data_IF_972001356230
#
_entry.id   IF_972001356230
#
_cell.length_a   1.000
_cell.length_b   1.000
_cell.length_c   1.000
_cell.angle_alpha   90.00
_cell.angle_beta   90.00
_cell.angle_gamma   90.00
#
_symmetry.space_group_name_H-M   'P 1'
#
loop_
_entity.id
_entity.type
_entity.pdbx_description
1 polymer ?
#
# COMPACT_ATOMS: atom_id res chain seq x y z
N UNK A 1 -23.24 47.78 7.55
CA UNK A 1 -22.01 48.57 8.25
C UNK A 1 -21.50 47.96 9.54
N UNK A 2 -20.70 48.30 9.66
CA UNK A 2 -20.20 47.67 11.04
C UNK A 2 -19.34 46.07 10.95
N UNK A 3 -18.08 46.17 10.31
CA UNK A 3 -17.20 45.22 10.94
C UNK A 3 -16.30 45.23 12.12
N UNK A 4 -15.82 44.53 13.33
CA UNK A 4 -14.76 44.72 14.41
C UNK A 4 -12.92 43.89 13.63
N UNK A 5 -11.94 44.32 13.53
CA UNK A 5 -10.86 43.71 13.82
C UNK A 5 -10.47 44.79 14.38
N UNK A 6 -10.29 44.73 16.04
CA UNK A 6 -9.47 45.06 17.29
C UNK A 6 -8.20 44.13 17.22
N UNK A 7 -7.32 44.62 17.52
CA UNK A 7 -5.84 44.10 17.85
C UNK A 7 -5.38 44.65 19.19
N UNK A 8 -4.84 44.38 20.07
CA UNK A 8 -4.45 44.80 21.34
C UNK A 8 -3.82 43.58 22.07
N UNK A 9 -2.43 44.05 21.77
CA UNK A 9 -0.89 44.21 22.30
C UNK A 9 -1.01 43.38 24.00
N UNK A 10 0.17 42.13 24.37
CA UNK A 10 0.14 42.15 25.55
C UNK A 10 1.96 41.52 25.20
N UNK A 11 2.41 42.67 25.98
CA UNK A 11 3.53 41.79 26.28
C UNK A 11 4.11 41.28 27.53
N UNK A 12 5.25 40.35 27.60
CA UNK A 12 5.60 39.66 28.31
C UNK A 12 6.90 39.43 28.35
N UNK A 13 7.35 39.67 29.76
CA UNK A 13 9.28 40.14 29.65
C UNK A 13 10.21 38.96 29.23
N UNK A 14 11.37 39.45 28.81
CA UNK A 14 12.37 38.94 28.94
C UNK A 14 12.94 38.27 30.73
N UNK A 15 13.82 37.35 30.72
CA UNK A 15 14.33 37.51 31.71
C UNK A 15 15.72 36.32 31.56
N UNK A 16 16.75 36.46 31.51
CA UNK A 16 18.16 35.65 31.47
C UNK A 16 18.36 35.64 31.97
N UNK A 17 18.53 33.86 32.74
CA UNK A 17 20.03 33.56 32.86
C UNK A 17 20.03 32.03 33.51
N UNK A 18 21.73 31.61 32.71
CA UNK A 18 22.34 30.25 32.47
C UNK A 18 22.67 29.51 33.59
N UNK A 19 22.89 28.37 33.69
CA UNK A 19 23.71 27.59 34.74
C UNK A 19 23.81 26.50 33.88
N UNK A 20 25.12 26.19 34.29
CA UNK A 20 25.90 25.36 33.44
C UNK A 20 26.22 23.47 34.82
N UNK A 21 25.41 22.99 34.04
CA UNK A 21 25.45 21.40 34.82
C UNK A 21 25.50 20.14 34.21
N UNK A 22 26.88 19.68 34.04
CA UNK A 22 27.54 18.57 33.61
C UNK A 22 27.07 16.89 34.45
N UNK A 23 26.03 15.96 34.18
CA UNK A 23 25.93 14.78 34.58
C UNK A 23 26.12 13.75 33.71
N UNK A 24 26.75 12.93 32.96
CA UNK A 24 26.09 11.76 32.14
C UNK A 24 25.58 10.82 33.05
N UNK A 25 24.19 10.33 32.46
CA UNK A 25 23.59 9.17 32.31
C UNK A 25 23.24 8.28 30.91
N UNK A 26 23.58 7.48 30.61
CA UNK A 26 23.36 6.66 29.45
C UNK A 26 21.62 6.46 29.85
N UNK A 27 21.04 5.91 28.33
CA UNK A 27 20.01 5.20 28.33
C UNK A 27 19.15 6.02 26.62
N UNK A 28 19.52 4.97 25.81
CA UNK A 28 18.91 4.69 24.67
C UNK A 28 18.22 5.97 23.59
N UNK A 29 18.82 5.46 22.57
CA UNK A 29 18.47 6.83 21.38
C UNK A 29 17.13 6.42 21.15
N UNK A 30 16.27 7.20 20.89
CA UNK A 30 14.53 7.57 20.28
C UNK A 30 14.44 7.18 19.57
N UNK A 31 13.09 7.00 19.11
CA UNK A 31 12.44 6.35 18.20
C UNK A 31 11.63 7.75 17.39
N UNK A 32 12.45 8.33 16.29
CA UNK A 32 11.92 10.21 16.11
C UNK A 32 10.22 9.54 15.42
N UNK A 33 9.52 9.91 16.27
CA UNK A 33 7.92 9.87 15.96
C UNK A 33 8.01 11.25 15.14
N UNK A 34 7.44 11.36 13.89
CA UNK A 34 6.75 13.10 13.41
C UNK A 34 5.62 13.38 14.05
N UNK A 35 5.75 14.60 13.66
CA UNK A 35 4.98 14.89 15.08
C UNK A 35 3.65 14.80 14.77
N UNK A 36 2.30 14.95 15.74
CA UNK A 36 1.23 15.42 15.90
C UNK A 36 0.78 16.11 16.87
N UNK A 37 0.23 17.05 16.51
CA UNK A 37 -0.30 18.00 17.88
C UNK A 37 -1.40 17.38 19.31
N UNK A 38 -1.15 17.97 19.82
CA UNK A 38 -1.61 17.57 21.19
C UNK A 38 -2.80 16.88 21.46
N UNK A 39 -1.82 16.06 22.89
CA UNK A 39 -2.00 14.59 23.61
C UNK A 39 -3.77 14.77 24.22
N UNK A 40 -4.60 14.74 23.43
CA UNK A 40 -5.64 14.06 24.10
C UNK A 40 -5.63 12.86 24.61
N UNK A 41 -6.41 12.90 25.89
CA UNK A 41 -6.07 11.32 26.06
C UNK A 41 -6.76 10.20 25.45
N UNK A 42 -6.20 8.93 25.19
CA UNK A 42 -6.96 8.08 24.58
C UNK A 42 -8.34 8.12 25.22
N UNK A 43 -9.72 8.00 24.17
CA UNK A 43 -10.65 7.48 24.79
C UNK A 43 -10.88 6.60 24.86
N UNK A 44 -10.43 5.34 24.89
CA UNK A 44 -11.17 3.75 24.96
C UNK A 44 -9.71 3.28 25.62
N UNK A 45 -10.69 2.66 26.65
CA UNK A 45 -9.78 1.83 27.40
C UNK A 45 -10.16 0.05 27.26
N UNK A 46 -9.14 -0.81 26.41
CA UNK A 46 -9.22 -1.74 25.87
C UNK A 46 -10.12 -2.86 26.80
N UNK A 47 -10.60 -4.06 26.77
CA UNK A 47 -11.44 -5.10 27.66
C UNK A 47 -10.41 -5.57 27.76
N UNK A 48 -10.99 -6.22 26.01
CA UNK A 48 -10.35 -8.00 25.05
C UNK A 48 -10.13 -7.65 24.02
N UNK A 49 -9.27 -8.69 23.31
CA UNK A 49 -8.80 -8.65 22.06
C UNK A 49 -8.90 -10.00 22.10
N UNK A 50 -9.42 -10.38 20.54
CA UNK A 50 -10.21 -11.92 20.36
C UNK A 50 -9.84 -12.15 18.95
N UNK A 51 -8.67 -12.88 18.11
CA UNK A 51 -9.47 -13.33 16.87
C UNK A 51 -10.47 -14.21 16.62
N UNK A 52 -11.63 -13.67 16.21
CA UNK A 52 -13.13 -14.48 15.81
C UNK A 52 -12.82 -15.06 14.53
N UNK A 53 -11.92 -14.86 13.62
CA UNK A 53 -12.02 -15.30 12.11
C UNK A 53 -10.69 -15.36 11.75
N UNK A 54 -10.35 -16.44 11.34
CA UNK A 54 -9.37 -16.53 10.21
C UNK A 54 -9.55 -17.26 8.52
N UNK A 55 -9.01 -16.73 7.75
CA UNK A 55 -9.34 -17.52 6.32
C UNK A 55 -7.76 -18.37 6.33
N UNK A 56 -8.01 -19.39 5.96
CA UNK A 56 -6.47 -20.35 5.90
C UNK A 56 -6.64 -20.72 3.85
N UNK A 57 -5.94 -20.27 3.70
CA UNK A 57 -5.61 -20.44 1.91
C UNK A 57 -5.62 -19.79 1.31
N UNK A 58 -6.23 -18.10 1.38
CA UNK A 58 -7.09 -17.22 0.78
C UNK A 58 -5.68 -16.21 0.60
N UNK A 59 -6.87 -14.97 1.06
CA UNK A 59 -5.75 -14.16 1.32
C UNK A 59 -4.81 -13.69 2.70
N UNK A 60 -4.98 -14.66 3.48
CA UNK A 60 -4.51 -14.66 4.67
C UNK A 60 -4.98 -13.25 5.73
N UNK A 61 -6.44 -13.29 5.46
CA UNK A 61 -6.80 -12.16 6.57
C UNK A 61 -7.83 -12.85 8.00
N UNK A 62 -7.45 -12.37 9.05
CA UNK A 62 -7.89 -12.36 10.39
C UNK A 62 -8.76 -11.30 10.97
N UNK A 63 -10.15 -11.68 11.30
CA UNK A 63 -10.73 -10.38 12.56
C UNK A 63 -10.62 -10.61 13.87
N UNK A 64 -10.37 -9.64 13.99
CA UNK A 64 -9.99 -9.51 15.72
C UNK A 64 -10.77 -9.06 16.12
N UNK A 65 -11.66 -8.86 17.11
CA UNK A 65 -12.90 -8.81 17.92
C UNK A 65 -12.18 -7.84 19.16
N UNK A 66 -12.20 -6.55 19.36
CA UNK A 66 -11.63 -5.06 20.41
C UNK A 66 -13.10 -5.22 21.08
N UNK A 67 -12.94 -5.14 22.36
CA UNK A 67 -14.08 -5.29 23.32
C UNK A 67 -13.48 -3.31 24.01
N UNK A 68 -13.82 -2.27 24.43
CA UNK A 68 -13.58 -1.33 25.14
C UNK A 68 -14.80 -0.81 25.81
N UNK A 69 -14.30 0.08 26.42
CA UNK A 69 -14.87 0.91 27.59
C UNK A 69 -14.81 2.50 27.26
N UNK A 70 -15.64 3.26 27.22
CA UNK A 70 -15.64 4.72 27.00
C UNK A 70 -15.21 4.79 28.27
N UNK A 71 -13.78 5.75 28.33
CA UNK A 71 -13.45 5.79 29.49
C UNK A 71 -14.20 7.50 30.04
N UNK A 72 -14.83 8.36 29.18
CA UNK A 72 -15.71 9.50 29.74
C UNK A 72 -16.95 9.17 30.25
N UNK A 73 -17.21 7.88 29.55
CA UNK A 73 -18.79 7.56 30.04
C UNK A 73 -19.43 6.05 30.33
N UNK A 74 -18.24 5.70 30.60
CA UNK A 74 -18.40 3.86 31.15
C UNK A 74 -19.21 3.21 30.43
N UNK A 75 -19.80 3.40 28.78
CA UNK A 75 -20.48 2.81 27.93
C UNK A 75 -19.31 1.86 27.12
N UNK A 76 -20.39 0.84 26.83
CA UNK A 76 -19.00 -0.12 26.14
C UNK A 76 -19.19 -0.24 24.44
N UNK A 77 -17.91 -0.07 23.67
CA UNK A 77 -18.15 -0.26 22.53
C UNK A 77 -17.28 -1.22 21.73
N UNK A 78 -17.62 -1.99 20.49
CA UNK A 78 -17.25 -3.30 20.29
C UNK A 78 -16.40 -2.81 18.34
N UNK A 79 -15.91 -2.91 18.31
CA UNK A 79 -15.12 -3.22 17.01
C UNK A 79 -14.40 -4.15 16.46
N UNK A 80 -14.72 -4.84 15.15
CA UNK A 80 -14.23 -5.75 14.73
C UNK A 80 -13.07 -5.42 13.66
N UNK A 81 -11.69 -5.36 13.69
CA UNK A 81 -10.98 -5.69 13.00
C UNK A 81 -10.08 -6.05 11.52
N UNK A 82 -10.02 -6.01 10.41
CA UNK A 82 -9.50 -7.06 9.46
C UNK A 82 -7.93 -6.59 9.54
N UNK A 83 -7.27 -7.39 9.28
CA UNK A 83 -5.91 -7.76 9.11
C UNK A 83 -5.69 -8.90 8.58
N UNK A 84 -4.43 -7.88 7.28
CA UNK A 84 -4.18 -9.26 6.16
C UNK A 84 -2.74 -9.40 6.46
N UNK A 85 -2.31 -10.62 6.51
CA UNK A 85 -0.88 -11.31 6.74
C UNK A 85 -0.52 -10.87 8.07
N UNK A 86 -1.56 -11.23 8.44
CA UNK A 86 -0.50 -10.47 10.17
C UNK A 86 -0.43 -8.94 10.66
N UNK A 87 -0.64 -8.10 9.25
CA UNK A 87 -0.70 -6.35 9.46
C UNK A 87 0.69 -6.58 9.01
N UNK A 88 1.31 -7.04 8.08
CA UNK A 88 2.77 -6.91 7.38
C UNK A 88 2.55 -5.84 6.54
N UNK A 89 3.72 -4.70 6.40
CA UNK A 89 3.58 -3.32 5.23
C UNK A 89 3.57 -4.05 4.12
N UNK A 90 2.65 -3.64 3.38
CA UNK A 90 2.31 -3.78 1.94
C UNK A 90 2.96 -2.85 1.03
N UNK A 91 3.52 -2.91 -0.30
CA UNK A 91 3.48 -1.65 -0.99
C UNK A 91 2.74 -1.00 -2.16
N UNK A 92 2.87 0.21 -2.94
CA UNK A 92 2.56 0.48 -3.68
C UNK A 92 3.96 0.92 -4.69
N UNK A 93 3.93 0.30 -5.89
CA UNK A 93 4.71 0.89 -6.95
C UNK A 93 4.42 1.79 -7.76
N UNK A 94 4.95 2.75 -7.28
CA UNK A 94 5.08 4.11 -8.49
C UNK A 94 6.24 3.81 -9.65
N UNK A 95 5.64 3.02 -10.45
CA UNK A 95 7.11 2.31 -11.55
C UNK A 95 6.85 3.53 -12.98
N UNK A 96 8.24 3.98 -13.15
CA UNK A 96 8.44 5.00 -14.15
C UNK A 96 9.48 4.19 -15.26
N UNK A 97 9.05 3.90 -16.39
CA UNK A 97 9.92 4.09 -17.57
C UNK A 97 10.92 5.37 -17.48
N UNK A 98 11.93 5.18 -18.20
CA UNK A 98 13.33 5.97 -18.55
C UNK A 98 12.80 7.41 -19.50
N UNK A 99 11.86 7.31 -20.41
CA UNK A 99 10.70 8.60 -20.75
C UNK A 99 9.77 8.80 -20.08
N UNK A 100 9.71 8.36 -18.59
CA UNK A 100 8.95 9.42 -18.01
C UNK A 100 7.42 8.77 -18.02
N UNK A 101 6.85 7.85 -18.70
CA UNK A 101 5.95 6.91 -18.26
C UNK A 101 5.53 6.00 -16.89
N UNK A 102 4.24 6.30 -17.10
CA UNK A 102 3.62 4.98 -15.38
C UNK A 102 3.49 3.73 -15.96
N UNK A 103 3.78 2.61 -15.13
CA UNK A 103 3.09 1.34 -15.55
C UNK A 103 1.87 1.04 -14.90
N UNK A 104 0.73 0.86 -15.43
CA UNK A 104 -0.90 0.28 -14.80
C UNK A 104 -1.00 -1.07 -15.15
N UNK A 105 -1.20 -2.14 -14.53
CA UNK A 105 -1.96 -2.99 -14.48
C UNK A 105 -3.57 -2.89 -14.23
N UNK A 106 -4.43 -3.35 -15.21
CA UNK A 106 -5.87 -3.54 -15.24
C UNK A 106 -5.91 -5.05 -14.10
N UNK A 107 -6.74 -4.79 -13.52
CA UNK A 107 -6.98 -5.82 -12.33
C UNK A 107 -8.52 -5.80 -11.93
N UNK A 108 -8.96 -7.40 -12.09
CA UNK A 108 -10.13 -7.83 -11.88
C UNK A 108 -10.27 -7.34 -10.55
N UNK A 109 -11.57 -6.72 -10.04
CA UNK A 109 -11.41 -6.32 -8.41
C UNK A 109 -12.77 -7.47 -8.00
N UNK A 110 -12.87 -8.39 -6.98
CA UNK A 110 -13.87 -9.08 -7.60
C UNK A 110 -15.00 -8.46 -6.35
N UNK A 111 -14.28 -7.33 -5.09
CA UNK A 111 -15.43 -6.92 -4.43
C UNK A 111 -16.41 -5.96 -4.93
N UNK A 112 -16.20 -5.09 -6.41
CA UNK A 112 -16.54 -4.40 -7.18
C UNK A 112 -16.47 -5.20 -8.51
N UNK A 113 -16.76 -6.25 -8.70
CA UNK A 113 -16.63 -6.54 -10.03
C UNK A 113 -16.79 -5.95 -11.46
N UNK A 114 -15.38 -5.48 -11.55
CA UNK A 114 -14.97 -4.68 -12.37
C UNK A 114 -13.55 -4.48 -12.28
N UNK A 115 -12.77 -3.95 -13.89
CA UNK A 115 -11.56 -4.04 -13.92
C UNK A 115 -11.37 -2.58 -13.43
N UNK A 116 -9.87 -2.44 -12.83
CA UNK A 116 -9.71 -1.48 -12.45
C UNK A 116 -8.06 -1.03 -12.61
N UNK A 117 -8.05 0.64 -13.10
CA UNK A 117 -6.19 0.06 -13.34
C UNK A 117 -5.39 0.98 -12.31
N UNK A 118 -4.62 -0.03 -12.16
CA UNK A 118 -4.00 0.62 -11.08
C UNK A 118 -2.54 0.44 -10.81
N UNK A 119 -1.70 0.65 -9.70
CA UNK A 119 -0.50 0.98 -9.68
C UNK A 119 -0.07 -0.63 -9.29
N UNK A 120 1.31 -1.53 -8.96
CA UNK A 120 1.92 -2.64 -9.15
C UNK A 120 1.66 -2.66 -7.64
N UNK A 121 1.29 -3.88 -6.73
CA UNK A 121 1.14 -3.62 -5.50
C UNK A 121 0.89 -5.06 -4.63
N UNK A 122 1.54 -5.08 -3.37
CA UNK A 122 1.18 -6.34 -2.67
C UNK A 122 1.36 -6.35 -1.10
N UNK A 123 1.54 -7.08 -0.37
CA UNK A 123 1.50 -7.25 1.00
C UNK A 123 2.69 -7.96 1.33
N UNK A 124 3.91 -7.20 1.98
CA UNK A 124 5.12 -8.15 2.87
C UNK A 124 5.02 -9.53 3.31
N UNK A 125 6.02 -9.76 2.73
CA UNK A 125 6.10 -11.22 3.78
C UNK A 125 6.85 -11.54 4.84
N UNK A 126 6.84 -12.10 5.83
CA UNK A 126 7.69 -12.57 7.32
C UNK A 126 9.10 -11.88 6.61
N UNK A 127 9.91 -11.24 7.24
CA UNK A 127 11.27 -10.68 7.17
C UNK A 127 11.56 -9.93 5.86
N UNK A 128 10.93 -9.75 4.96
CA UNK A 128 10.60 -8.79 3.64
C UNK A 128 11.16 -7.38 4.46
N UNK A 129 12.15 -6.81 3.88
CA UNK A 129 12.33 -5.25 3.54
C UNK A 129 10.98 -4.55 2.74
N UNK A 130 10.76 -3.51 2.80
CA UNK A 130 9.78 -2.82 2.03
C UNK A 130 10.49 -2.65 0.35
N UNK A 131 11.69 -2.85 0.15
CA UNK A 131 12.12 -2.56 -1.44
C UNK A 131 12.28 -3.92 -1.56
N UNK A 132 12.13 -5.02 -0.39
CA UNK A 132 12.24 -6.52 -1.52
C UNK A 132 11.01 -6.89 -1.68
N UNK A 133 9.80 -6.78 -1.10
CA UNK A 133 8.28 -6.85 -1.72
C UNK A 133 8.01 -5.83 -2.48
N UNK A 134 8.44 -4.73 -2.89
CA UNK A 134 8.13 -3.88 -4.08
C UNK A 134 8.80 -4.41 -5.38
N UNK A 135 10.27 -5.03 -5.45
CA UNK A 135 10.81 -5.71 -6.35
C UNK A 135 9.73 -7.42 -6.63
N UNK A 136 9.81 -8.23 -5.53
CA UNK A 136 9.11 -9.19 -5.62
C UNK A 136 7.50 -8.95 -6.23
N UNK A 137 6.92 -8.21 -5.42
CA UNK A 137 5.31 -7.60 -6.62
C UNK A 137 5.82 -7.05 -8.16
N UNK A 138 7.03 -6.31 -8.18
CA UNK A 138 6.82 -5.59 -9.17
C UNK A 138 7.66 -7.15 -10.34
N UNK A 139 7.78 -7.89 -9.94
CA UNK A 139 8.55 -9.17 -10.71
C UNK A 139 7.37 -10.01 -10.87
N UNK A 140 6.25 -10.15 -10.00
CA UNK A 140 5.01 -11.31 -9.96
C UNK A 140 3.93 -10.63 -10.46
N UNK A 141 3.66 -9.59 -10.82
CA UNK A 141 2.92 -8.36 -11.39
C UNK A 141 3.44 -8.15 -12.88
N UNK A 142 3.99 -8.00 -13.06
CA UNK A 142 4.98 -7.37 -14.30
C UNK A 142 6.33 -7.95 -14.94
N UNK A 143 6.65 -9.06 -14.34
CA UNK A 143 7.78 -9.62 -14.90
C UNK A 143 8.90 -8.63 -15.34
N UNK A 144 9.57 -7.43 -14.49
CA UNK A 144 10.19 -6.84 -14.50
C UNK A 144 11.03 -6.82 -13.15
N UNK A 145 12.12 -7.23 -13.43
CA UNK A 145 12.88 -7.76 -12.33
C UNK A 145 13.82 -6.65 -11.88
N UNK A 146 14.68 -7.27 -10.50
CA UNK A 146 15.83 -6.43 -10.20
C UNK A 146 17.15 -5.44 -11.53
N UNK A 147 17.02 -6.04 -12.56
CA UNK A 147 18.17 -5.92 -13.69
C UNK A 147 17.50 -4.87 -14.75
N UNK A 148 16.29 -4.79 -14.59
CA UNK A 148 15.70 -3.73 -14.96
C UNK A 148 15.19 -2.81 -14.43
N UNK A 149 15.47 -2.18 -13.13
CA UNK A 149 15.90 -1.38 -12.25
C UNK A 149 16.95 -0.15 -12.45
N UNK A 150 16.60 0.88 -12.91
CA UNK A 150 18.19 1.98 -13.01
C UNK A 150 19.13 1.72 -11.85
N UNK A 151 19.90 1.38 -12.01
CA UNK A 151 21.30 1.70 -11.28
C UNK A 151 21.52 3.60 -11.00
N UNK A 152 21.77 3.98 -10.11
CA UNK A 152 22.08 5.16 -9.69
C UNK A 152 23.38 4.87 -9.20
N UNK A 153 24.13 4.92 -10.14
CA UNK A 153 26.25 4.63 -9.73
C UNK A 153 26.09 5.98 -8.80
N UNK A 154 26.28 6.12 -7.69
CA UNK A 154 26.85 7.01 -7.02
C UNK A 154 28.51 7.25 -6.94
N UNK A 155 28.63 8.22 -7.98
CA UNK A 155 30.27 9.02 -8.05
C UNK A 155 30.36 8.87 -7.00
N UNK A 156 31.17 8.31 -6.10
CA UNK A 156 31.54 8.79 -4.94
C UNK A 156 33.21 9.28 -5.80
N UNK A 157 32.90 10.92 -5.75
CA UNK A 157 34.64 11.60 -5.65
C UNK A 157 35.27 10.88 -4.44
N UNK A 158 36.13 10.33 -5.08
CA UNK A 158 37.84 9.82 -4.28
C UNK A 158 37.78 9.00 -3.02
N UNK A 159 38.32 7.99 -3.23
CA UNK A 159 39.30 7.12 -2.52
C UNK A 159 38.65 7.17 -0.70
N UNK A 160 38.35 6.01 -0.39
CA UNK A 160 38.74 5.18 0.47
C UNK A 160 38.26 3.70 0.01
N UNK A 161 39.77 3.00 0.27
CA UNK A 161 39.19 1.50 0.36
C UNK A 161 38.88 0.88 1.61
N UNK A 162 37.43 0.19 2.41
CA UNK A 162 37.82 -0.40 3.36
C UNK A 162 36.13 -1.12 3.25
N UNK A 163 36.27 -2.28 3.05
CA UNK A 163 35.33 -3.67 3.27
C UNK A 163 33.93 -3.42 2.66
N UNK A 164 33.90 -4.39 1.65
CA UNK A 164 32.57 -4.98 0.77
C UNK A 164 31.74 -5.60 1.74
N UNK A 165 31.05 -5.65 2.42
CA UNK A 165 30.04 -6.43 3.11
C UNK A 165 28.56 -4.98 3.00
N UNK A 166 27.53 -6.38 2.28
CA UNK A 166 26.11 -6.02 2.05
C UNK A 166 25.44 -4.49 2.20
N UNK A 167 26.06 -3.76 2.13
CA UNK A 167 25.35 -2.56 1.95
C UNK A 167 25.11 -1.71 0.91
N UNK A 168 24.85 -2.58 -0.36
CA UNK A 168 24.53 -1.71 -1.38
C UNK A 168 22.88 -1.41 -1.22
N UNK A 169 22.83 -0.30 -0.68
CA UNK A 169 21.32 -0.06 -0.36
C UNK A 169 21.22 0.85 -2.05
N UNK A 170 20.85 0.68 -2.98
CA UNK A 170 20.43 1.42 -4.08
C UNK A 170 19.69 2.20 -4.26
N UNK A 171 19.94 3.92 -4.60
CA UNK A 171 19.02 5.33 -4.37
C UNK A 171 18.22 4.78 -5.45
N UNK A 172 17.72 3.45 -6.11
CA UNK A 172 16.37 3.25 -7.09
C UNK A 172 15.64 3.15 -6.83
N UNK A 173 14.89 2.50 -5.63
CA UNK A 173 14.23 2.26 -5.12
C UNK A 173 13.70 3.22 -4.14
N UNK A 174 12.73 3.65 -4.07
CA UNK A 174 12.75 5.03 -3.47
C UNK A 174 11.64 4.96 -2.26
N UNK A 175 11.69 4.67 -0.73
CA UNK A 175 10.23 4.60 -0.10
C UNK A 175 9.94 6.06 0.11
N UNK A 176 8.45 6.83 -0.77
CA UNK A 176 7.88 7.93 -0.41
C UNK A 176 7.52 8.90 0.54
N UNK A 177 6.66 7.43 1.26
CA UNK A 177 5.87 7.88 2.39
C UNK A 177 5.17 6.20 2.80
N UNK A 178 4.94 5.93 4.19
CA UNK A 178 3.97 5.17 4.73
C UNK A 178 2.64 5.98 5.25
N UNK A 179 1.18 5.24 4.53
CA UNK A 179 -0.42 5.75 4.83
C UNK A 179 -0.68 4.44 4.75
N UNK A 180 -2.04 4.54 5.44
CA UNK A 180 -3.14 3.75 5.65
C UNK A 180 -4.22 4.23 5.19
N UNK A 181 -4.98 3.32 4.31
CA UNK A 181 -5.35 3.48 2.85
C UNK A 181 -6.63 3.78 3.46
N UNK A 182 -6.57 2.59 5.27
CA UNK A 182 -8.14 2.65 5.57
C UNK A 182 -7.73 2.83 6.96
N UNK A 183 -8.68 3.79 7.89
CA UNK A 183 -8.55 4.24 8.74
C UNK A 183 -9.81 4.25 9.62
N UNK A 184 -9.56 2.50 10.55
CA UNK A 184 -10.91 2.57 11.92
C UNK A 184 -11.08 1.33 12.14
N UNK A 185 -11.03 0.48 10.56
CA UNK A 185 -11.21 -1.10 10.90
C UNK A 185 -10.60 -1.86 9.98
N UNK A 186 -9.62 -1.58 9.92
CA UNK A 186 -8.58 -1.84 9.12
C UNK A 186 -7.25 -1.33 9.89
N UNK A 187 -6.12 -2.40 10.13
CA UNK A 187 -5.04 -1.84 10.37
C UNK A 187 -3.69 -2.01 9.40
N UNK A 188 -4.13 -2.04 7.78
CA UNK A 188 -2.97 -2.15 6.48
C UNK A 188 -2.16 -0.55 6.52
N UNK A 189 -1.09 -1.08 6.92
CA UNK A 189 -0.30 0.00 6.92
C UNK A 189 0.34 -0.23 5.18
N UNK A 190 0.38 0.78 4.25
CA UNK A 190 1.22 0.52 3.12
C UNK A 190 2.10 1.65 2.76
N UNK A 191 3.55 1.36 2.10
CA UNK A 191 4.48 2.35 1.81
C UNK A 191 4.25 2.80 0.27
N UNK A 192 4.66 3.84 -0.30
CA UNK A 192 4.51 3.97 -1.32
C UNK A 192 5.82 3.95 -1.60
N UNK A 193 6.08 3.47 -2.62
CA UNK A 193 7.91 3.63 -3.70
C UNK A 193 7.73 3.62 -4.71
N UNK A 194 8.84 4.31 -4.76
CA UNK A 194 9.07 4.94 -6.21
C UNK A 194 10.07 3.73 -7.21
N UNK A 195 9.93 3.41 -8.39
CA UNK A 195 10.73 2.51 -8.82
C UNK A 195 10.73 3.10 -10.26
N UNK A 196 12.54 3.43 -10.96
CA UNK A 196 12.83 3.91 -12.33
C UNK A 196 13.16 2.74 -12.78
N UNK A 197 12.77 2.56 -14.16
CA UNK A 197 13.24 1.27 -14.79
C UNK A 197 14.38 1.88 -15.93
N UNK A 198 15.71 0.91 -16.30
CA UNK A 198 16.54 1.51 -17.06
C UNK A 198 16.25 1.76 -18.48
N UNK A 199 15.25 1.36 -19.25
CA UNK A 199 15.03 1.52 -20.70
C UNK A 199 13.53 2.12 -20.64
N UNK A 200 13.37 2.84 -21.96
CA UNK A 200 12.28 3.33 -22.56
C UNK A 200 10.80 2.42 -22.73
N UNK A 201 9.73 2.93 -22.62
CA UNK A 201 8.92 2.24 -22.99
C UNK A 201 8.61 1.40 -24.20
N UNK A 202 8.97 2.14 -25.45
CA UNK A 202 9.82 1.14 -26.53
C UNK A 202 10.48 -0.15 -26.27
N UNK A 203 11.62 0.06 -25.80
CA UNK A 203 11.99 -1.16 -25.13
C UNK A 203 11.60 -2.28 -24.49
N UNK A 204 11.12 -1.81 -23.36
CA UNK A 204 10.48 -2.52 -22.00
C UNK A 204 8.97 -3.50 -23.41
N UNK A 205 8.05 -2.85 -23.78
CA UNK A 205 7.07 -3.59 -24.81
C UNK A 205 7.76 -4.25 -25.43
N UNK A 206 8.99 -4.85 -25.88
CA UNK A 206 9.53 -5.50 -27.04
C UNK A 206 10.49 -6.64 -26.86
N UNK A 207 10.57 -6.11 -25.75
CA UNK A 207 11.43 -7.10 -24.61
C UNK A 207 10.25 -7.89 -23.96
N UNK A 208 9.17 -7.57 -23.81
CA UNK A 208 7.79 -7.75 -23.14
C UNK A 208 7.04 -9.48 -24.16
N UNK A 209 7.28 -9.23 -25.57
CA UNK A 209 6.34 -9.68 -26.38
C UNK A 209 7.30 -11.32 -26.37
N UNK A 210 8.06 -11.36 -25.44
CA UNK A 210 8.74 -12.78 -25.44
C UNK A 210 8.40 -13.08 -24.17
N UNK A 211 7.87 -12.44 -22.79
CA UNK A 211 7.73 -13.09 -21.50
C UNK A 211 5.95 -13.13 -21.52
N UNK A 212 5.17 -12.68 -21.95
CA UNK A 212 3.69 -12.28 -21.87
C UNK A 212 3.22 -13.63 -22.29
N UNK A 213 2.95 -14.07 -22.17
CA UNK A 213 2.08 -15.42 -22.54
C UNK A 213 0.75 -15.87 -21.50
N UNK A 214 -0.11 -15.57 -21.58
CA UNK A 214 -1.41 -15.61 -20.86
C UNK A 214 -2.68 -14.99 -21.44
N UNK A 215 -3.22 -15.06 -22.93
CA UNK A 215 -4.04 -14.86 -23.60
C UNK A 215 -4.95 -15.96 -23.09
N UNK A 216 -6.05 -15.31 -22.51
CA UNK A 216 -7.77 -15.74 -22.12
C UNK A 216 -8.53 -16.48 -23.24
N UNK A 217 -8.64 -17.69 -23.33
CA UNK A 217 -9.47 -18.62 -24.61
C UNK A 217 -11.06 -17.38 -24.43
N UNK A 218 -11.25 -17.55 -25.97
CA UNK A 218 -12.47 -16.67 -26.29
C UNK A 218 -14.06 -17.01 -25.63
N UNK A 219 -13.89 -18.07 -24.77
CA UNK A 219 -15.27 -18.83 -24.05
C UNK A 219 -16.07 -18.28 -22.63
N UNK A 220 -16.41 -16.93 -23.38
CA UNK A 220 -17.47 -16.07 -22.01
C UNK A 220 -18.83 -16.12 -23.09
N UNK A 221 -19.05 -17.26 -23.78
CA UNK A 221 -20.39 -16.78 -24.36
C UNK A 221 -21.18 -18.68 -23.80
N UNK A 222 -21.59 -18.54 -23.04
CA UNK A 222 -22.33 -20.13 -22.80
C UNK A 222 -22.54 -20.60 -21.35
N UNK A 223 -23.11 -20.20 -20.61
CA UNK A 223 -24.00 -20.77 -19.60
C UNK A 223 -25.79 -20.22 -19.73
N UNK A 224 -26.24 -21.13 -20.61
CA UNK A 224 -27.69 -20.72 -20.04
C UNK A 224 -28.50 -20.97 -19.16
N UNK A 225 -29.49 -20.02 -18.81
CA UNK A 225 -29.92 -20.23 -17.56
C UNK A 225 -30.76 -21.17 -17.50
N UNK A 226 -30.72 -22.56 -16.74
CA UNK A 226 -31.73 -23.16 -16.32
C UNK A 226 -32.63 -23.24 -14.54
N UNK A 227 -34.17 -22.44 -14.99
CA UNK A 227 -34.57 -22.63 -13.55
C UNK A 227 -34.97 -23.86 -13.45
N UNK A 228 -34.71 -24.33 -12.54
CA UNK A 228 -35.52 -25.37 -11.97
C UNK A 228 -35.83 -25.45 -9.98
N UNK A 229 -37.16 -25.26 -10.21
CA UNK A 229 -38.20 -25.04 -9.07
C UNK A 229 -38.21 -26.38 -8.05
N UNK A 230 -37.58 -26.68 -7.09
CA UNK A 230 -38.13 -28.17 -6.28
C UNK A 230 -37.64 -27.34 -5.05
N UNK A 231 -38.40 -27.24 -3.94
CA UNK A 231 -38.74 -27.20 -2.50
C UNK A 231 -38.46 -28.97 -1.93
N UNK A 232 -37.91 -28.89 -0.57
CA UNK A 232 -38.36 -29.64 0.55
C UNK A 232 -37.73 -29.54 1.85
N UNK A 233 -37.57 -28.79 2.82
CA UNK A 233 -37.36 -29.05 3.90
C UNK A 233 -36.02 -29.43 4.87
N UNK A 234 -36.04 -29.09 5.68
CA UNK A 234 -34.95 -29.16 6.53
C UNK A 234 -33.62 -29.64 6.66
N UNK A 235 -33.05 -29.99 7.97
CA UNK A 235 -31.39 -29.62 8.36
C UNK A 235 -30.46 -28.82 7.45
N UNK A 236 -29.65 -27.54 8.08
CA UNK A 236 -28.77 -27.15 7.46
C UNK A 236 -27.63 -27.10 8.75
N UNK A 237 -27.18 -28.46 8.63
CA UNK A 237 -25.99 -28.18 8.99
C UNK A 237 -25.05 -28.05 7.78
N UNK A 238 -24.22 -26.39 8.11
CA UNK A 238 -23.45 -25.54 7.01
C UNK A 238 -21.84 -26.08 6.68
N UNK A 239 -22.23 -27.65 5.99
CA UNK A 239 -20.93 -28.25 5.73
C UNK A 239 -20.85 -27.37 4.19
N UNK A 240 -20.22 -26.25 3.95
CA UNK A 240 -19.65 -25.92 2.53
C UNK A 240 -19.06 -26.69 2.05
N UNK A 241 -19.01 -26.97 1.32
CA UNK A 241 -18.40 -28.64 -0.02
C UNK A 241 -17.34 -27.62 -0.25
N UNK A 242 -16.36 -28.57 0.18
CA UNK A 242 -14.27 -28.35 0.04
C UNK A 242 -14.38 -28.95 -1.59
N UNK A 243 -14.93 -28.03 -2.19
CA UNK A 243 -14.03 -28.18 -3.81
C UNK A 243 -12.82 -27.60 -3.40
N UNK A 244 -11.93 -28.40 -3.62
CA UNK A 244 -10.66 -27.96 -3.83
C UNK A 244 -10.94 -27.15 -5.37
N UNK A 245 -10.16 -25.56 -4.59
CA UNK A 245 -9.89 -24.69 -5.62
C UNK A 245 -8.75 -25.27 -6.58
N UNK A 246 -8.96 -25.66 -7.72
CA UNK A 246 -7.66 -25.54 -8.57
C UNK A 246 -6.42 -24.59 -8.58
N UNK A 247 -5.38 -24.42 -8.11
CA UNK A 247 -4.40 -23.54 -8.18
C UNK A 247 -4.55 -23.49 -9.80
N UNK A 248 -4.79 -22.52 -10.47
CA UNK A 248 -5.48 -21.87 -11.49
C UNK A 248 -3.45 -20.88 -11.35
N UNK A 249 -2.78 -21.42 -12.34
CA UNK A 249 -1.02 -21.26 -12.41
C UNK A 249 -0.88 -19.66 -13.15
N UNK A 250 -1.92 -18.78 -13.46
CA UNK A 250 -1.75 -17.56 -14.11
C UNK A 250 -3.30 -16.58 -13.41
N UNK A 251 -2.07 -15.38 -12.90
CA UNK A 251 -2.44 -14.25 -12.58
C UNK A 251 -4.07 -14.00 -12.87
N UNK A 252 -5.07 -14.38 -12.76
CA UNK A 252 -6.31 -14.09 -13.47
C UNK A 252 -6.64 -12.44 -12.90
N UNK A 253 -5.85 -11.97 -11.62
CA UNK A 253 -6.32 -10.65 -11.06
C UNK A 253 -5.77 -9.83 -12.61
N UNK A 254 -4.75 -9.72 -13.11
CA UNK A 254 -4.24 -8.62 -14.09
C UNK A 254 -4.44 -9.39 -15.45
N UNK A 255 -5.88 -10.27 -15.63
CA UNK A 255 -6.40 -10.34 -17.13
C UNK A 255 -6.74 -9.58 -17.75
N UNK A 256 -6.57 -7.92 -17.48
CA UNK A 256 -7.23 -6.85 -18.20
C UNK A 256 -5.83 -6.15 -19.03
N UNK A 257 -4.63 -6.45 -18.74
CA UNK A 257 -3.29 -6.30 -19.76
C UNK A 257 -2.78 -5.08 -18.57
N UNK A 258 -1.74 -4.51 -19.44
CA UNK A 258 -1.08 -3.49 -18.71
C UNK A 258 -0.59 -2.66 -19.55
N UNK A 259 -0.62 -1.56 -19.10
CA UNK A 259 -0.06 -0.12 -20.20
C UNK A 259 0.35 0.91 -19.58
N UNK A 260 1.42 1.71 -20.55
CA UNK A 260 2.27 2.68 -20.21
C UNK A 260 1.36 3.56 -20.26
N UNK A 261 1.60 4.53 -19.61
CA UNK A 261 0.50 6.03 -19.64
C UNK A 261 1.08 7.50 -19.25
N UNK A 262 1.32 8.39 -19.87
CA UNK A 262 1.89 9.59 -19.89
C UNK A 262 1.68 10.51 -18.90
N UNK A 263 2.05 11.38 -17.53
CA UNK A 263 1.54 12.57 -16.67
C UNK A 263 -0.08 12.93 -16.67
N UNK A 264 -0.21 13.67 -18.07
CA UNK A 264 -1.23 14.36 -18.78
C UNK A 264 -2.72 13.38 -19.17
N UNK A 265 -2.04 12.11 -19.36
CA UNK A 265 -2.80 11.03 -19.51
C UNK A 265 -3.42 10.59 -17.86
N UNK A 266 -2.78 10.32 -17.18
CA UNK A 266 -3.07 9.58 -15.86
C UNK A 266 -3.51 10.48 -15.24
N UNK A 267 -3.38 12.31 -15.32
CA UNK A 267 -4.25 13.12 -15.10
C UNK A 267 -5.61 13.41 -15.79
N UNK A 268 -5.42 12.68 -17.17
CA UNK A 268 -6.75 12.64 -17.88
C UNK A 268 -8.12 11.48 -17.23
N UNK A 269 -7.09 10.56 -17.10
CA UNK A 269 -7.95 8.87 -16.09
C UNK A 269 -8.66 9.47 -15.17
N UNK A 270 -7.85 10.03 -13.99
CA UNK A 270 -8.28 10.38 -12.75
C UNK A 270 -9.52 11.84 -13.26
N UNK A 271 -9.28 12.41 -14.09
CA UNK A 271 -10.50 13.24 -14.09
C UNK A 271 -11.98 12.94 -14.89
N UNK A 272 -11.83 11.69 -16.22
CA UNK A 272 -12.97 11.15 -16.69
C UNK A 272 -12.99 9.74 -15.66
N UNK A 273 -12.88 9.80 -14.42
CA UNK A 273 -12.84 8.49 -13.17
C UNK A 273 -12.42 7.01 -14.42
N UNK A 274 -11.54 7.35 -14.78
CA UNK A 274 -10.83 5.72 -15.74
C UNK A 274 -10.16 5.51 -15.00
N UNK A 275 -9.57 6.41 -14.09
CA UNK A 275 -8.71 6.31 -13.16
C UNK A 275 -9.05 6.01 -11.33
N UNK A 276 -9.99 5.32 -10.88
CA UNK A 276 -10.83 5.71 -9.64
C UNK A 276 -10.21 4.36 -8.55
N UNK A 277 -9.26 3.88 -8.49
CA UNK A 277 -8.55 3.24 -7.77
C UNK A 277 -7.80 4.07 -6.61
N UNK A 278 -8.70 4.45 -4.98
CA UNK A 278 -8.10 4.55 -4.16
C UNK A 278 -6.74 4.97 -3.92
N UNK A 279 -6.09 3.55 -4.02
CA UNK A 279 -4.22 3.54 -3.73
C UNK A 279 -3.79 3.63 -4.68
N UNK A 280 -3.89 3.64 -5.48
CA UNK A 280 -3.06 4.63 -6.92
C UNK A 280 -3.33 5.85 -7.19
N UNK A 281 -4.55 6.53 -6.78
CA UNK A 281 -4.85 7.99 -6.72
C UNK A 281 -4.00 8.30 -5.54
N UNK A 282 -3.70 8.07 -4.37
CA UNK A 282 -3.12 8.41 -3.15
C UNK A 282 -1.48 8.36 -3.49
N UNK A 283 -0.78 7.02 -4.38
CA UNK A 283 0.42 7.02 -4.66
C UNK A 283 0.83 7.91 -5.49
N UNK A 284 0.13 8.33 -6.77
CA UNK A 284 0.16 9.29 -7.52
C UNK A 284 0.19 10.47 -6.57
N UNK A 285 -1.01 10.88 -6.28
CA UNK A 285 -0.77 12.37 -5.33
C UNK A 285 0.43 12.28 -4.51
N UNK A 286 0.87 11.17 -3.52
CA UNK A 286 2.31 11.61 -2.74
C UNK A 286 3.37 11.73 -3.81
N UNK A 287 3.53 10.90 -4.91
CA UNK A 287 4.43 11.21 -6.25
C UNK A 287 4.84 12.52 -6.38
N UNK A 288 3.68 13.12 -6.75
CA UNK A 288 3.43 14.55 -7.50
C UNK A 288 4.23 15.32 -6.05
N UNK A 289 3.45 15.44 -5.04
CA UNK A 289 4.28 16.28 -4.03
C UNK A 289 5.39 15.94 -4.03
N UNK A 290 6.39 14.85 -4.32
CA UNK A 290 7.81 14.68 -3.99
C UNK A 290 8.58 15.08 -5.22
N UNK A 291 7.71 15.53 -6.26
CA UNK A 291 8.71 15.32 -7.80
C UNK A 291 8.11 16.73 -8.59
N UNK A 292 7.14 17.16 -8.22
CA UNK A 292 6.54 18.82 -8.84
C UNK A 292 7.60 19.65 -7.50
N UNK A 293 7.86 20.36 -8.52
CA UNK A 293 8.63 21.71 -7.60
C UNK A 293 7.53 22.86 -7.92
#
# INVERSE_FOLDING_TARGET
MNSPYDISHNNISRDDNCDVGNSNENSTVESTAIGRNTRGSIPLEEISRSEVYREVGGADFAVTEIRTRVKATGEYAQFNVVNVKNGAIGTICVVRSQDGKFLLGNHWRVSVSQFEWEFPRGMGEEGETIEQTAIRELEEETGFTRADIANKTVMSDSSDVLSKSDKDVSQDIRVLQYFYPDTGLQSIKVAIVEIVLNKTTQELTQSSQGRLIGSIPDEAQGLKNERGLGDNSSNRSSSYPTEHFAQYSGDWELSGGKRWVGCDELDSMIRSGQLADGMTLAAYAVWKANNQK
#
